data_IF_861788953834
#
_entry.id   IF_861788953834
#
_cell.length_a   1.000
_cell.length_b   1.000
_cell.length_c   1.000
_cell.angle_alpha   90.00
_cell.angle_beta   90.00
_cell.angle_gamma   90.00
#
_symmetry.space_group_name_H-M   'P 1'
#
loop_
_entity.id
_entity.type
_entity.pdbx_description
1 polymer ?
#
# COMPACT_ATOMS: atom_id res chain seq x y z
N UNK A 1 6.70 -5.38 -19.80
CA UNK A 1 6.08 -6.67 -19.83
C UNK A 1 5.61 -6.02 -21.57
N UNK A 2 4.99 -5.39 -21.79
CA UNK A 2 4.56 -4.46 -23.03
C UNK A 2 5.45 -4.59 -24.08
N UNK A 3 6.59 -3.93 -23.98
CA UNK A 3 7.78 -4.38 -24.68
C UNK A 3 7.81 -5.36 -25.46
N UNK A 4 7.65 -4.97 -27.10
CA UNK A 4 7.77 -5.97 -28.20
C UNK A 4 9.23 -6.55 -27.97
N UNK A 5 10.28 -5.60 -28.09
CA UNK A 5 11.93 -6.41 -27.82
C UNK A 5 12.18 -5.96 -26.84
N UNK A 6 12.87 -7.12 -26.10
CA UNK A 6 13.81 -6.98 -25.04
C UNK A 6 15.00 -7.27 -24.92
N UNK A 7 15.91 -7.55 -25.85
CA UNK A 7 16.84 -7.52 -26.32
C UNK A 7 17.72 -6.96 -27.03
N UNK A 8 17.27 -5.50 -27.46
CA UNK A 8 18.11 -4.69 -27.61
C UNK A 8 17.73 -3.46 -26.16
N UNK A 9 17.21 -3.86 -25.50
CA UNK A 9 16.94 -2.75 -24.26
C UNK A 9 18.57 -2.17 -23.60
N UNK A 10 18.91 -1.13 -23.45
CA UNK A 10 20.23 -0.81 -22.81
C UNK A 10 20.20 -1.38 -21.12
N UNK A 11 21.94 -1.45 -21.07
CA UNK A 11 22.07 -2.27 -20.09
C UNK A 11 21.83 -1.95 -18.87
N UNK A 12 21.62 -0.28 -18.59
CA UNK A 12 20.71 0.82 -17.32
C UNK A 12 19.36 -0.06 -17.50
N UNK A 13 18.65 -0.42 -18.45
CA UNK A 13 17.34 -0.88 -18.37
C UNK A 13 17.30 -2.18 -18.08
N UNK A 14 18.14 -3.47 -18.81
CA UNK A 14 18.67 -4.32 -18.01
C UNK A 14 18.88 -4.16 -16.35
N UNK A 15 19.78 -3.65 -15.96
CA UNK A 15 19.69 -3.68 -14.76
C UNK A 15 19.05 -3.26 -13.57
N UNK A 16 18.08 -2.30 -14.55
CA UNK A 16 16.55 -1.02 -13.99
C UNK A 16 15.66 -2.56 -13.72
N UNK A 17 15.63 -3.65 -14.78
CA UNK A 17 14.80 -4.55 -14.52
C UNK A 17 15.02 -5.64 -13.66
N UNK A 18 16.00 -6.11 -13.72
CA UNK A 18 16.51 -7.24 -12.85
C UNK A 18 16.52 -6.54 -11.23
N UNK A 19 17.13 -5.38 -10.68
CA UNK A 19 17.16 -5.05 -9.60
C UNK A 19 15.77 -5.17 -8.93
N UNK A 20 14.98 -4.53 -10.12
CA UNK A 20 12.98 -4.46 -10.25
C UNK A 20 12.27 -5.47 -9.41
N UNK A 21 12.81 -6.35 -10.48
CA UNK A 21 11.91 -7.52 -10.84
C UNK A 21 12.84 -8.40 -9.41
N UNK A 22 13.93 -8.58 -8.82
CA UNK A 22 14.10 -9.25 -7.85
C UNK A 22 14.07 -8.80 -6.04
N UNK A 23 13.45 -7.09 -6.18
CA UNK A 23 13.05 -6.80 -5.15
C UNK A 23 12.06 -7.15 -4.10
N UNK A 24 11.88 -8.73 -3.91
CA UNK A 24 10.90 -9.20 -3.24
C UNK A 24 11.27 -9.95 -2.22
N UNK A 25 10.03 -10.33 -1.41
CA UNK A 25 10.30 -11.14 -0.22
C UNK A 25 10.79 -12.73 -0.88
N UNK A 26 11.82 -12.95 -0.84
CA UNK A 26 12.68 -14.37 -1.35
C UNK A 26 11.83 -15.63 -1.23
N UNK A 27 11.88 -15.58 0.33
CA UNK A 27 11.13 -17.08 0.87
C UNK A 27 9.40 -16.99 0.61
N UNK A 28 9.10 -16.50 0.08
CA UNK A 28 7.44 -16.03 -0.07
C UNK A 28 7.23 -16.04 -1.90
N UNK A 29 7.94 -15.60 -2.72
CA UNK A 29 7.95 -15.17 -3.65
C UNK A 29 8.59 -15.54 -4.77
N UNK A 30 9.98 -15.96 -4.58
CA UNK A 30 10.85 -16.39 -5.55
C UNK A 30 11.08 -17.64 -5.07
N UNK A 31 11.71 -18.51 -4.05
CA UNK A 31 11.84 -19.55 -3.96
C UNK A 31 10.62 -20.70 -4.27
N UNK A 32 9.28 -20.18 -3.88
CA UNK A 32 8.20 -21.43 -3.98
C UNK A 32 8.27 -21.48 -5.59
N UNK A 33 8.52 -20.81 -6.61
CA UNK A 33 8.60 -20.98 -7.75
C UNK A 33 9.42 -21.54 -8.42
N UNK A 34 9.54 -22.58 -8.76
CA UNK A 34 11.27 -23.10 -9.09
C UNK A 34 11.57 -22.31 -10.08
N UNK A 35 10.80 -21.96 -11.53
CA UNK A 35 10.68 -21.48 -12.76
C UNK A 35 11.83 -19.61 -12.06
N UNK A 36 10.82 -19.12 -11.20
CA UNK A 36 11.65 -18.16 -10.91
C UNK A 36 12.69 -18.14 -10.09
N UNK A 37 12.77 -18.66 -9.05
CA UNK A 37 14.62 -19.02 -8.82
C UNK A 37 15.32 -19.29 -9.54
N UNK A 38 15.17 -20.42 -10.67
CA UNK A 38 16.13 -20.52 -11.90
C UNK A 38 16.72 -19.26 -12.38
N UNK A 39 15.59 -17.79 -12.60
CA UNK A 39 15.96 -17.00 -13.14
C UNK A 39 16.90 -16.02 -11.79
N UNK A 40 16.10 -15.98 -11.13
CA UNK A 40 17.28 -15.54 -9.44
C UNK A 40 18.64 -16.17 -9.73
N UNK A 41 19.09 -17.41 -9.54
CA UNK A 41 19.85 -18.06 -9.30
C UNK A 41 20.80 -17.42 -10.51
N UNK A 42 20.52 -17.57 -11.58
CA UNK A 42 21.19 -16.93 -13.04
C UNK A 42 21.38 -15.32 -12.57
N UNK A 43 20.63 -14.66 -12.28
CA UNK A 43 20.74 -13.16 -11.87
C UNK A 43 22.24 -13.07 -10.82
N UNK A 44 22.12 -14.06 -9.82
CA UNK A 44 23.70 -13.98 -8.59
C UNK A 44 24.57 -14.34 -9.25
N UNK A 45 24.40 -15.82 -10.15
CA UNK A 45 26.06 -15.69 -11.08
C UNK A 45 26.65 -14.72 -11.87
N UNK A 46 25.85 -13.62 -12.42
CA UNK A 46 26.39 -12.65 -13.12
C UNK A 46 26.14 -11.42 -11.94
N UNK A 47 25.38 -11.05 -11.01
CA UNK A 47 25.55 -9.76 -10.61
C UNK A 47 27.10 -10.13 -9.29
N UNK A 48 27.67 -11.27 -9.45
CA UNK A 48 29.13 -11.09 -8.44
C UNK A 48 30.14 -10.84 -9.50
N UNK A 49 30.30 -10.50 -10.57
CA UNK A 49 30.84 -10.07 -11.58
C UNK A 49 30.71 -8.71 -12.13
N UNK A 50 31.43 -7.90 -13.32
CA UNK A 50 30.66 -6.70 -13.51
C UNK A 50 29.68 -6.69 -14.52
N UNK A 51 29.17 -5.36 -14.30
CA UNK A 51 27.67 -4.88 -14.90
C UNK A 51 27.55 -5.45 -16.45
N UNK A 52 29.06 -5.82 -16.81
CA UNK A 52 28.86 -6.00 -18.37
C UNK A 52 28.35 -7.51 -18.52
N UNK A 53 28.40 -8.09 -17.70
CA UNK A 53 27.95 -9.47 -17.82
C UNK A 53 25.96 -9.66 -17.73
N UNK A 54 25.63 -8.54 -17.67
CA UNK A 54 23.96 -8.42 -17.63
C UNK A 54 23.95 -8.24 -19.50
N UNK A 55 24.99 -8.31 -20.59
CA UNK A 55 24.57 -8.07 -21.64
C UNK A 55 24.51 -9.42 -22.15
N UNK A 56 24.69 -10.64 -21.38
CA UNK A 56 24.56 -12.38 -21.42
C UNK A 56 23.16 -12.83 -21.39
N UNK A 57 22.57 -11.92 -20.56
CA UNK A 57 21.30 -12.38 -20.33
C UNK A 57 20.46 -12.14 -21.26
N UNK A 58 19.70 -13.33 -21.87
CA UNK A 58 19.15 -12.77 -23.46
C UNK A 58 17.65 -11.88 -22.89
N UNK A 59 16.83 -11.41 -23.92
CA UNK A 59 15.37 -10.50 -23.93
C UNK A 59 14.91 -11.50 -23.84
N UNK A 60 14.40 -13.04 -23.77
CA UNK A 60 14.08 -14.20 -23.60
C UNK A 60 13.83 -13.96 -22.16
N UNK A 61 15.20 -13.85 -21.55
CA UNK A 61 15.45 -14.43 -19.92
C UNK A 61 14.80 -13.23 -19.13
N UNK A 62 14.88 -11.75 -19.86
CA UNK A 62 14.22 -10.46 -19.23
C UNK A 62 12.37 -10.57 -19.73
N UNK A 63 12.13 -11.34 -20.28
CA UNK A 63 10.61 -11.37 -20.87
C UNK A 63 9.97 -12.29 -19.74
N UNK A 64 10.58 -13.57 -19.30
CA UNK A 64 10.68 -14.69 -18.24
C UNK A 64 10.17 -14.13 -16.86
N UNK A 65 11.42 -12.99 -17.02
CA UNK A 65 11.66 -13.02 -15.56
C UNK A 65 10.26 -11.69 -15.19
N UNK A 66 10.14 -10.67 -16.41
CA UNK A 66 9.32 -10.08 -15.83
C UNK A 66 7.74 -10.41 -15.74
N UNK A 67 7.43 -11.72 -16.50
CA UNK A 67 6.26 -12.04 -16.46
C UNK A 67 6.05 -13.12 -14.84
N UNK A 68 7.48 -13.92 -14.41
CA UNK A 68 7.26 -14.64 -13.25
C UNK A 68 6.94 -13.21 -12.02
N UNK A 69 7.76 -12.11 -11.89
CA UNK A 69 7.65 -10.60 -11.15
C UNK A 69 6.30 -10.75 -11.28
N UNK A 70 5.04 -10.27 -12.15
CA UNK A 70 3.88 -10.25 -12.02
C UNK A 70 3.12 -11.83 -11.27
N UNK A 71 3.23 -12.41 -12.35
CA UNK A 71 2.70 -13.88 -11.54
C UNK A 71 2.80 -14.17 -9.94
N UNK A 72 3.91 -13.33 -9.57
CA UNK A 72 4.36 -13.85 -7.97
C UNK A 72 3.77 -12.90 -7.10
N UNK A 73 3.35 -11.42 -7.81
CA UNK A 73 2.74 -10.43 -7.13
C UNK A 73 1.13 -10.59 -7.28
N UNK A 74 0.35 -11.62 -8.21
CA UNK A 74 -0.79 -11.77 -8.40
C UNK A 74 -1.12 -12.32 -6.81
N UNK A 75 -2.58 -11.81 -6.38
CA UNK A 75 -3.13 -12.52 -5.22
C UNK A 75 -3.90 -13.93 -5.67
N UNK A 76 -3.68 -14.75 -4.49
CA UNK A 76 -3.48 -16.29 -4.52
C UNK A 76 -4.81 -16.87 -5.31
N UNK A 77 -5.91 -16.30 -4.69
CA UNK A 77 -6.97 -16.58 -5.71
C UNK A 77 -6.98 -16.25 -6.86
N UNK A 78 -6.52 -15.37 -7.53
CA UNK A 78 -6.77 -15.01 -9.07
C UNK A 78 -5.80 -16.05 -9.73
N UNK A 79 -4.27 -16.51 -9.27
CA UNK A 79 -3.55 -17.09 -9.43
C UNK A 79 -4.24 -18.57 -9.72
N UNK A 80 -5.09 -18.96 -8.54
CA UNK A 80 -5.88 -20.46 -8.58
C UNK A 80 -6.94 -20.59 -9.52
N UNK A 81 -7.41 -19.63 -9.68
CA UNK A 81 -8.94 -19.57 -10.60
C UNK A 81 -8.73 -18.95 -12.12
N UNK A 82 -7.80 -18.18 -12.45
CA UNK A 82 -7.82 -17.92 -13.67
C UNK A 82 -6.68 -18.41 -14.68
N UNK A 83 -7.60 -18.95 -15.76
CA UNK A 83 -7.21 -20.25 -16.68
C UNK A 83 -5.76 -20.06 -17.28
N UNK A 84 -5.31 -18.54 -17.36
CA UNK A 84 -4.42 -18.06 -18.03
C UNK A 84 -3.34 -18.00 -17.53
N UNK A 85 -3.56 -17.59 -16.10
CA UNK A 85 -2.05 -17.70 -14.85
C UNK A 85 -2.12 -18.82 -14.45
N UNK A 86 -2.89 -20.07 -14.68
CA UNK A 86 -2.75 -21.57 -14.35
C UNK A 86 -1.52 -22.10 -15.84
N UNK A 87 -1.93 -21.92 -17.03
CA UNK A 87 -1.37 -22.12 -17.68
C UNK A 87 0.40 -21.54 -18.20
N UNK A 88 0.15 -20.12 -17.76
CA UNK A 88 1.96 -19.30 -17.57
C UNK A 88 2.38 -19.72 -16.92
N UNK A 89 1.87 -19.98 -15.44
CA UNK A 89 2.55 -20.95 -14.33
C UNK A 89 2.86 -22.06 -14.39
N UNK A 90 2.52 -23.08 -15.03
CA UNK A 90 2.68 -24.50 -15.23
C UNK A 90 3.69 -24.73 -16.35
N UNK A 91 3.56 -23.32 -17.42
CA UNK A 91 5.06 -23.18 -18.93
C UNK A 91 5.95 -22.98 -18.44
N UNK A 92 5.49 -21.86 -17.43
CA UNK A 92 7.24 -21.87 -16.35
C UNK A 92 8.36 -20.70 -17.39
N UNK A 93 8.02 -20.79 -18.53
CA UNK A 93 9.59 -20.05 -19.22
C UNK A 93 9.34 -20.03 -20.64
N UNK A 94 9.77 -19.22 -21.35
CA UNK A 94 9.61 -19.18 -23.02
C UNK A 94 8.67 -18.79 -23.32
N UNK A 95 8.05 -17.26 -22.24
CA UNK A 95 6.60 -16.84 -22.44
C UNK A 95 6.97 -15.34 -23.90
N UNK A 96 5.73 -15.71 -24.74
CA UNK A 96 5.54 -15.24 -25.95
C UNK A 96 5.52 -13.70 -25.73
N UNK A 97 5.53 -12.97 -26.84
CA UNK A 97 5.04 -11.37 -26.64
C UNK A 97 3.37 -11.46 -26.49
N UNK A 98 2.65 -11.94 -26.84
CA UNK A 98 1.14 -12.41 -26.79
C UNK A 98 0.86 -13.04 -25.25
N UNK A 99 1.34 -14.01 -25.07
CA UNK A 99 1.25 -14.18 -23.90
C UNK A 99 1.66 -12.73 -22.75
N UNK A 100 2.68 -12.30 -22.71
CA UNK A 100 2.74 -11.09 -22.05
C UNK A 100 1.95 -10.02 -22.26
N UNK A 101 1.44 -9.54 -23.36
CA UNK A 101 0.43 -9.00 -24.07
C UNK A 101 -1.35 -9.10 -22.98
N UNK A 102 -1.54 -10.56 -22.90
CA UNK A 102 -2.72 -11.52 -22.56
C UNK A 102 -2.21 -11.03 -20.75
N UNK A 103 -1.21 -11.20 -20.49
CA UNK A 103 -0.94 -10.52 -18.82
C UNK A 103 -1.27 -9.15 -18.59
N UNK A 104 -0.72 -8.43 -19.13
CA UNK A 104 -1.02 -7.15 -19.04
C UNK A 104 -2.63 -6.43 -19.17
N UNK A 105 -3.12 -7.36 -20.17
CA UNK A 105 -4.67 -7.25 -20.58
C UNK A 105 -5.43 -7.36 -18.52
N UNK A 106 -5.08 -8.79 -18.49
CA UNK A 106 -5.29 -9.21 -17.34
C UNK A 106 -5.14 -7.83 -16.08
N UNK A 107 -3.85 -7.71 -15.70
CA UNK A 107 -3.71 -6.73 -14.59
C UNK A 107 -4.46 -5.54 -14.95
N UNK A 108 -4.85 -4.98 -16.30
CA UNK A 108 -5.21 -3.89 -16.17
C UNK A 108 -6.88 -4.38 -15.67
N UNK A 109 -7.38 -5.42 -16.66
CA UNK A 109 -8.99 -5.28 -15.84
C UNK A 109 -9.53 -6.11 -14.47
N UNK A 110 -7.95 -6.66 -13.73
CA UNK A 110 -7.83 -6.67 -12.39
C UNK A 110 -8.01 -5.54 -11.45
N UNK A 111 -7.15 -4.33 -11.41
CA UNK A 111 -7.35 -2.78 -11.51
C UNK A 111 -8.12 -2.41 -11.48
N UNK A 112 -8.91 -2.17 -13.01
CA UNK A 112 -10.37 -1.57 -12.91
C UNK A 112 -11.50 -2.15 -12.37
N UNK A 113 -11.62 -3.48 -12.12
CA UNK A 113 -11.90 -3.94 -11.15
C UNK A 113 -12.35 -3.36 -9.29
N UNK A 114 -11.34 -3.12 -9.02
CA UNK A 114 -11.10 -3.11 -7.87
C UNK A 114 -12.23 -2.34 -6.96
N UNK A 115 -12.24 -1.06 -7.90
CA UNK A 115 -13.28 0.12 -6.90
C UNK A 115 -14.79 -0.77 -7.27
N UNK A 116 -14.89 -1.24 -8.16
CA UNK A 116 -16.67 -1.82 -8.67
C UNK A 116 -16.73 -2.53 -7.29
N UNK A 117 -15.65 -4.10 -6.76
CA UNK A 117 -15.60 -4.75 -5.92
C UNK A 117 -15.99 -4.49 -4.38
N UNK A 118 -15.44 -3.47 -4.43
CA UNK A 118 -15.58 -2.76 -2.52
C UNK A 118 -16.49 -2.14 -2.53
N UNK A 119 -17.40 -1.57 -4.10
CA UNK A 119 -19.05 -0.59 -4.14
C UNK A 119 -19.28 -2.14 -4.11
N UNK A 120 -19.81 -3.18 -4.25
CA UNK A 120 -20.38 -4.04 -4.36
C UNK A 120 -20.30 -4.81 -3.10
N UNK A 121 -19.09 -5.07 -2.26
CA UNK A 121 -19.21 -5.76 -1.06
C UNK A 121 -19.81 -4.76 0.08
N UNK A 122 -19.77 -3.54 0.21
CA UNK A 122 -19.84 -2.08 0.96
C UNK A 122 -21.84 -2.39 0.83
N UNK A 123 -22.21 -2.66 -0.56
CA UNK A 123 -23.89 -2.44 -1.01
C UNK A 123 -24.15 -3.64 -0.40
N UNK A 124 -23.93 -4.99 -0.51
CA UNK A 124 -24.16 -5.78 -0.31
C UNK A 124 -23.64 -5.97 1.68
N UNK A 125 -23.46 -5.12 2.35
CA UNK A 125 -23.90 -5.31 3.77
C UNK A 125 -22.17 -5.94 4.46
N UNK A 126 -21.21 -6.74 3.46
CA UNK A 126 -20.21 -7.45 3.63
C UNK A 126 -19.13 -6.52 4.70
N UNK A 127 -19.00 -5.25 4.00
CA UNK A 127 -17.80 -4.41 4.92
C UNK A 127 -18.51 -3.32 5.21
N UNK A 128 -17.57 -2.68 5.46
CA UNK A 128 -17.70 -1.17 6.19
C UNK A 128 -16.45 -0.58 5.62
N UNK A 129 -16.75 0.28 4.59
CA UNK A 129 -15.31 1.37 4.03
C UNK A 129 -15.17 2.68 4.98
N UNK A 130 -14.19 2.99 4.98
CA UNK A 130 -13.31 3.85 5.73
C UNK A 130 -12.34 4.74 4.73
N UNK A 131 -11.98 5.93 5.32
CA UNK A 131 -11.41 6.93 4.65
C UNK A 131 -10.23 7.38 5.37
N UNK A 132 -9.27 7.95 4.72
CA UNK A 132 -8.17 8.39 5.05
C UNK A 132 -8.37 9.95 4.95
N UNK A 133 -7.68 11.09 5.40
CA UNK A 133 -7.75 12.36 5.21
C UNK A 133 -7.15 12.85 3.67
N UNK A 134 -7.73 13.36 2.86
CA UNK A 134 -7.36 13.34 1.34
C UNK A 134 -6.17 14.30 1.47
N UNK A 135 -4.55 14.04 0.55
CA UNK A 135 -3.20 13.83 0.81
C UNK A 135 -2.49 13.23 2.25
N UNK A 136 -2.74 12.70 2.80
CA UNK A 136 -2.80 12.36 4.50
C UNK A 136 -1.73 12.77 5.18
N UNK A 137 -2.16 14.54 5.53
CA UNK A 137 -1.73 15.27 6.03
C UNK A 137 -1.87 14.59 8.03
N UNK A 138 -0.94 14.82 8.72
CA UNK A 138 -0.86 14.81 9.61
C UNK A 138 -1.09 15.84 10.87
N UNK A 139 -2.52 15.19 10.99
CA UNK A 139 -3.48 16.68 11.35
C UNK A 139 -3.18 17.27 12.62
N UNK A 140 -2.73 16.44 13.65
CA UNK A 140 -2.40 17.19 14.87
C UNK A 140 -1.70 18.32 14.87
N UNK A 141 -0.62 17.72 14.03
CA UNK A 141 0.88 19.07 13.95
C UNK A 141 0.21 19.94 13.06
N UNK A 142 -0.97 20.30 12.42
CA UNK A 142 -1.44 21.28 11.26
C UNK A 142 -1.88 21.97 12.13
N UNK A 143 -2.82 21.68 13.35
CA UNK A 143 -3.37 22.22 14.25
C UNK A 143 -2.89 22.85 15.51
N UNK A 144 -1.73 21.97 16.32
CA UNK A 144 -1.05 22.78 17.29
C UNK A 144 0.65 21.77 16.75
N UNK A 145 1.43 22.86 16.85
CA UNK A 145 3.11 21.69 16.41
C UNK A 145 3.01 21.40 18.07
N UNK A 146 2.63 21.69 18.96
CA UNK A 146 3.27 21.15 20.27
C UNK A 146 2.35 19.84 20.60
N UNK A 147 1.19 19.41 19.87
CA UNK A 147 1.10 17.85 19.77
C UNK A 147 1.96 16.78 19.38
N UNK A 148 3.47 17.57 18.87
CA UNK A 148 4.60 16.57 18.90
C UNK A 148 4.89 15.82 20.18
N UNK A 149 5.16 16.85 20.86
CA UNK A 149 5.47 16.49 22.41
C UNK A 149 4.56 15.84 23.15
N UNK A 150 3.17 15.33 22.96
CA UNK A 150 2.24 14.42 23.01
C UNK A 150 3.13 12.95 23.31
N UNK A 151 3.33 12.44 22.26
CA UNK A 151 4.28 11.57 21.08
C UNK A 151 5.73 11.55 21.88
N UNK A 152 6.31 12.49 21.52
CA UNK A 152 8.03 12.38 22.19
C UNK A 152 8.27 14.10 23.32
N UNK A 153 7.67 13.72 24.37
CA UNK A 153 8.08 15.17 25.61
C UNK A 153 9.31 15.72 25.26
N UNK A 154 10.48 15.27 24.75
CA UNK A 154 11.64 16.09 24.45
C UNK A 154 11.85 16.46 23.17
N UNK A 155 11.16 16.41 21.94
CA UNK A 155 11.35 17.13 20.10
C UNK A 155 11.39 18.42 20.67
N UNK A 156 12.40 18.63 19.63
CA UNK A 156 12.32 19.97 19.74
C UNK A 156 11.67 20.65 18.25
N UNK A 157 11.12 21.49 18.65
CA UNK A 157 10.07 22.05 17.57
C UNK A 157 10.70 23.08 16.62
N UNK A 158 10.05 23.58 15.40
CA UNK A 158 10.35 24.10 14.30
C UNK A 158 9.96 25.49 15.19
N UNK A 159 11.03 26.58 14.88
CA UNK A 159 11.03 27.89 15.14
C UNK A 159 9.56 28.95 15.00
N UNK A 160 8.56 28.18 13.92
CA UNK A 160 7.35 28.88 13.76
C UNK A 160 6.57 28.45 14.93
N UNK A 161 5.70 28.78 15.26
CA UNK A 161 4.71 28.42 16.78
C UNK A 161 3.65 27.87 16.10
N UNK A 162 3.14 27.82 14.57
CA UNK A 162 1.81 27.44 13.83
C UNK A 162 2.34 27.03 12.44
N UNK A 163 1.21 25.95 11.99
CA UNK A 163 0.96 26.24 10.66
C UNK A 163 -0.09 27.11 10.02
N UNK A 164 -0.01 28.10 9.17
CA UNK A 164 -0.42 28.81 8.70
C UNK A 164 -1.99 28.40 8.24
N UNK A 165 -3.05 28.64 8.83
CA UNK A 165 -4.13 28.19 8.15
C UNK A 165 -4.61 26.43 8.49
N UNK A 166 -3.44 26.14 9.44
CA UNK A 166 -3.98 24.52 9.49
C UNK A 166 -5.75 24.06 9.76
N UNK A 167 -6.16 24.77 10.66
CA UNK A 167 -7.38 24.31 11.06
C UNK A 167 -8.25 24.49 9.39
N UNK A 168 -8.36 25.74 8.54
CA UNK A 168 -9.19 25.54 7.06
C UNK A 168 -8.52 24.19 6.66
N UNK A 169 -6.98 23.69 6.24
CA UNK A 169 -6.60 23.06 5.51
C UNK A 169 -6.81 21.49 5.45
N UNK A 170 -6.51 21.51 7.19
CA UNK A 170 -7.27 20.19 7.88
C UNK A 170 -8.95 19.53 7.18
N UNK A 171 -9.73 20.67 7.81
CA UNK A 171 -10.65 20.85 7.21
C UNK A 171 -11.23 20.30 5.67
N UNK A 172 -10.15 20.96 5.20
CA UNK A 172 -10.55 20.38 3.48
C UNK A 172 -10.10 19.33 3.28
N UNK A 173 -9.15 18.64 3.75
CA UNK A 173 -8.34 17.15 3.41
C UNK A 173 -9.47 16.18 3.99
N UNK A 174 -10.16 16.70 5.32
CA UNK A 174 -11.33 15.42 5.81
C UNK A 174 -12.63 15.76 4.57
N UNK A 175 -13.10 16.96 4.28
CA UNK A 175 -14.19 17.23 3.87
C UNK A 175 -13.96 16.69 2.32
N UNK A 176 -12.73 16.98 1.37
CA UNK A 176 -12.62 16.04 -0.01
C UNK A 176 -12.44 14.61 0.36
N UNK A 177 -11.89 14.46 1.11
CA UNK A 177 -11.38 12.62 1.69
C UNK A 177 -13.34 11.95 1.39
N UNK A 178 -14.32 12.89 2.53
CA UNK A 178 -15.58 12.17 2.37
C UNK A 178 -16.31 12.48 0.37
N UNK A 179 -16.30 13.63 0.31
CA UNK A 179 -16.09 13.46 -1.42
C UNK A 179 -15.72 12.74 -2.31
N UNK A 180 -14.64 12.77 -2.55
CA UNK A 180 -13.81 11.19 -3.37
C UNK A 180 -14.37 9.94 -2.78
N UNK A 181 -14.27 9.39 -1.33
CA UNK A 181 -15.14 8.46 -1.31
C UNK A 181 -16.48 8.33 -1.78
N UNK A 182 -17.11 9.17 -1.44
CA UNK A 182 -18.68 9.34 -2.31
C UNK A 182 -18.81 9.16 -3.61
N UNK A 183 -17.76 10.28 -4.01
CA UNK A 183 -17.59 9.60 -5.87
C UNK A 183 -16.98 8.24 -6.32
N UNK A 184 -16.56 7.52 -5.22
CA UNK A 184 -15.43 6.33 -5.74
C UNK A 184 -16.53 5.08 -5.08
N UNK A 185 -16.70 5.21 -3.80
CA UNK A 185 -17.80 4.03 -4.07
C UNK A 185 -19.07 4.24 -3.16
N UNK A 186 -19.84 5.42 -4.05
CA UNK A 186 -20.98 5.74 -3.83
C UNK A 186 -21.64 6.00 -2.80
N UNK A 187 -21.19 6.06 -1.47
CA UNK A 187 -21.50 6.23 -0.26
C UNK A 187 -21.07 7.06 0.82
N UNK A 188 -21.28 7.83 1.64
CA UNK A 188 -20.58 8.54 2.47
C UNK A 188 -19.50 7.64 3.72
N UNK A 189 -18.63 7.91 3.84
CA UNK A 189 -18.26 6.94 4.55
C UNK A 189 -18.49 7.26 6.21
N UNK A 190 -18.85 6.17 7.21
CA UNK A 190 -18.96 6.57 8.41
C UNK A 190 -17.78 6.91 9.29
N UNK A 191 -16.30 6.52 8.87
CA UNK A 191 -15.59 6.57 9.67
C UNK A 191 -13.95 6.70 9.03
N UNK A 192 -12.91 7.12 9.91
CA UNK A 192 -11.83 7.47 9.16
C UNK A 192 -10.52 7.15 9.92
N UNK A 193 -9.52 6.73 9.21
CA UNK A 193 -8.38 6.08 9.88
C UNK A 193 -7.70 7.62 9.51
N UNK A 194 -7.11 8.83 10.74
CA UNK A 194 -6.49 9.93 10.82
C UNK A 194 -4.73 9.17 10.14
N UNK A 195 -4.16 10.14 9.31
CA UNK A 195 -2.93 9.75 8.59
C UNK A 195 -2.10 9.41 9.54
N UNK A 196 -1.26 8.34 9.99
CA UNK A 196 -0.37 7.45 10.73
C UNK A 196 -1.01 6.96 12.31
N UNK A 197 -2.60 6.96 12.09
CA UNK A 197 -3.37 7.09 13.07
C UNK A 197 -2.93 8.13 14.59
N UNK A 198 -2.63 9.00 13.93
CA UNK A 198 -2.05 10.36 14.57
C UNK A 198 -3.49 11.27 14.95
N UNK A 199 -3.49 11.21 16.41
CA UNK A 199 -5.31 12.25 16.81
C UNK A 199 -4.81 12.78 18.15
N UNK A 200 -5.83 14.31 17.78
CA UNK A 200 -5.80 15.20 18.95
C UNK A 200 -6.66 15.33 19.33
N UNK A 201 -7.19 15.48 20.51
CA UNK A 201 -8.87 16.48 20.88
C UNK A 201 -8.97 17.27 20.00
N UNK A 202 -8.38 18.10 19.63
CA UNK A 202 -8.77 18.73 18.45
C UNK A 202 -8.95 18.63 16.92
N UNK A 203 -7.95 17.66 16.56
CA UNK A 203 -8.20 16.85 15.59
C UNK A 203 -9.36 15.86 15.10
N UNK A 204 -9.72 15.43 16.40
CA UNK A 204 -11.11 14.54 16.64
C UNK A 204 -12.17 15.29 16.63
N UNK A 205 -11.82 16.39 17.34
CA UNK A 205 -13.18 17.71 17.17
C UNK A 205 -13.34 17.95 15.31
N UNK A 206 -12.72 18.16 15.00
CA UNK A 206 -12.78 18.49 14.02
C UNK A 206 -13.08 17.77 12.52
N UNK A 207 -12.84 16.02 12.81
CA UNK A 207 -13.22 15.50 12.30
C UNK A 207 -14.75 15.10 12.15
N UNK A 208 -15.26 14.83 13.07
CA UNK A 208 -16.51 14.91 13.80
C UNK A 208 -17.33 16.29 13.16
N UNK A 209 -16.86 17.29 13.46
CA UNK A 209 -17.54 18.33 12.62
C UNK A 209 -18.01 18.63 11.06
N UNK A 210 -16.87 17.86 10.70
CA UNK A 210 -16.90 17.26 9.23
C UNK A 210 -17.74 16.30 8.74
N UNK A 211 -18.61 15.58 9.73
CA UNK A 211 -19.07 14.62 9.74
C UNK A 211 -18.91 13.09 9.75
N UNK A 212 -17.85 13.20 10.53
CA UNK A 212 -17.01 11.35 10.81
C UNK A 212 -17.64 11.13 12.17
N UNK A 213 -17.91 9.79 11.83
CA UNK A 213 -18.61 9.54 13.29
C UNK A 213 -17.80 8.08 14.24
N UNK A 214 -16.79 7.90 13.29
CA UNK A 214 -15.90 7.40 14.16
C UNK A 214 -14.67 7.15 13.91
N UNK A 215 -13.26 7.54 14.45
CA UNK A 215 -12.18 7.53 13.81
C UNK A 215 -11.11 6.18 14.64
N UNK A 216 -10.35 5.74 13.36
CA UNK A 216 -8.93 4.57 14.54
C UNK A 216 -7.59 4.99 14.40
N UNK A 217 -6.84 4.48 15.34
CA UNK A 217 -6.04 4.75 16.30
C UNK A 217 -5.33 3.39 16.38
N UNK A 218 -3.86 3.70 16.44
CA UNK A 218 -2.99 2.86 17.19
C UNK A 218 -3.33 2.44 18.77
N UNK A 219 -3.48 1.09 19.52
CA UNK A 219 -3.25 0.67 20.62
C UNK A 219 -2.06 1.37 21.53
N UNK A 220 -0.87 1.84 20.73
CA UNK A 220 -0.59 2.69 22.16
C UNK A 220 -0.67 4.02 22.10
N UNK A 221 -1.64 4.93 21.17
CA UNK A 221 -1.51 6.21 21.74
C UNK A 221 -2.96 5.60 22.72
N UNK A 222 -4.02 4.82 22.98
CA UNK A 222 -4.90 4.40 23.63
C UNK A 222 -4.11 4.23 25.18
N UNK A 223 -3.11 3.57 25.08
CA UNK A 223 -2.66 3.24 26.18
C UNK A 223 -1.72 4.24 27.21
N UNK A 224 -1.23 5.30 26.25
CA UNK A 224 -0.73 6.15 26.61
C UNK A 224 -1.56 7.04 27.20
N UNK A 225 -2.85 7.38 26.22
CA UNK A 225 -3.96 8.61 27.03
C UNK A 225 -4.44 7.74 28.61
N UNK A 226 -5.04 6.69 28.52
CA UNK A 226 -5.15 5.59 29.94
C UNK A 226 -4.35 5.73 30.88
N UNK A 227 -2.70 5.67 30.72
CA UNK A 227 -2.12 5.85 31.52
C UNK A 227 -1.83 7.69 31.96
N UNK A 228 -1.95 8.58 31.31
CA UNK A 228 -2.03 10.07 31.57
C UNK A 228 -3.63 10.26 32.26
N UNK A 229 -4.35 9.25 32.26
CA UNK A 229 -5.56 9.50 32.63
C UNK A 229 -5.38 8.64 33.93
N UNK A 230 -4.83 7.86 34.32
CA UNK A 230 -4.17 7.07 35.79
C UNK A 230 -5.32 5.89 35.68
N UNK A 231 -5.55 5.36 34.91
CA UNK A 231 -6.44 4.43 34.58
C UNK A 231 -6.15 3.12 34.32
N UNK A 232 -5.06 2.50 35.76
CA UNK A 232 -3.86 1.97 35.51
C UNK A 232 -4.77 0.22 35.28
N UNK A 233 -6.04 0.01 36.06
CA UNK A 233 -7.12 -0.58 36.11
C UNK A 233 -7.38 -1.40 34.35
N UNK A 234 -7.41 -0.39 33.57
CA UNK A 234 -8.04 -0.76 32.15
C UNK A 234 -6.10 -0.97 30.96
N UNK A 235 -5.18 -0.49 31.48
CA UNK A 235 -3.65 -0.68 31.33
C UNK A 235 -3.80 -2.21 30.70
N UNK A 236 -4.09 -3.05 31.98
CA UNK A 236 -3.77 -4.73 32.01
C UNK A 236 -4.22 -5.22 30.95
N UNK A 237 -5.22 -4.24 29.93
CA UNK A 237 -6.20 -5.28 29.01
C UNK A 237 -6.43 -4.18 28.16
N UNK A 238 -6.14 -3.22 27.41
CA UNK A 238 -6.11 -2.04 26.83
C UNK A 238 -7.09 -2.33 25.22
N UNK A 239 -6.90 -3.88 24.84
CA UNK A 239 -7.16 -3.97 23.82
C UNK A 239 -8.63 -4.41 23.88
N UNK A 240 -9.32 -4.75 25.02
CA UNK A 240 -11.11 -5.07 25.49
C UNK A 240 -11.13 -3.56 25.79
N UNK A 241 -10.94 -2.53 25.59
CA UNK A 241 -11.17 -1.14 25.96
C UNK A 241 -12.10 -0.78 24.99
N UNK A 242 -13.00 -0.40 24.70
CA UNK A 242 -13.79 0.10 23.75
C UNK A 242 -13.89 2.11 24.05
N UNK A 243 -13.03 2.92 23.41
CA UNK A 243 -13.56 3.99 23.92
C UNK A 243 -14.99 4.60 23.34
N UNK A 244 -15.70 4.98 23.81
CA UNK A 244 -16.79 5.87 23.84
C UNK A 244 -15.98 7.41 23.51
N UNK A 245 -16.06 8.45 22.53
CA UNK A 245 -15.84 9.55 23.20
C UNK A 245 -16.94 10.26 23.44
#
# INVERSE_FOLDING_TARGET
>A
LAARDLEHVTLEQRRLILESCFRSNHSKMVEPYPAYKRLYDLFKMHEAQEMEHFHYLSGQYLADLLVWYHLAWMGESVRRENELLVAMMSKGCMFTFKERQQLVALIGELIQGIIPRYRKLAEDGQIELSTTPYYHPIAPLMLDLNSARESVPGIELPVSHAYPGGAQRVSFHVSEAFKMHEHYFGQHPAGMWPAEGGVSQAAALLMAKNGCRWIATGQAVLSNSLRQAKQEEVLKNPVNYLYRP
#
